data_IF_769570270271
#
_entry.id   IF_769570270271
#
_cell.length_a   1.000
_cell.length_b   1.000
_cell.length_c   1.000
_cell.angle_alpha   90.00
_cell.angle_beta   90.00
_cell.angle_gamma   90.00
#
_symmetry.space_group_name_H-M   'P 1'
#
loop_
_entity.id
_entity.type
_entity.pdbx_description
1 polymer ?
#
# COMPACT_ATOMS: atom_id res chain seq x y z
N UNK A 1 50.83 -37.66 10.94
CA UNK A 1 52.12 -37.30 10.32
C UNK A 1 51.55 -36.12 9.66
N UNK A 2 52.40 -34.71 9.55
CA UNK A 2 52.60 -34.27 9.13
C UNK A 2 51.15 -32.64 8.66
N UNK A 3 51.14 -31.65 8.91
CA UNK A 3 50.46 -30.22 8.32
C UNK A 3 50.74 -29.80 7.13
N UNK A 4 50.67 -29.12 6.09
CA UNK A 4 51.00 -28.14 5.12
C UNK A 4 49.48 -27.89 4.55
N UNK A 5 48.99 -26.44 4.81
CA UNK A 5 49.49 -24.70 4.92
C UNK A 5 49.90 -24.34 3.42
N UNK A 6 49.65 -22.94 3.80
CA UNK A 6 50.51 -21.34 2.33
C UNK A 6 49.64 -22.20 1.30
N UNK A 7 49.64 -21.42 0.12
CA UNK A 7 49.60 -19.73 0.28
C UNK A 7 48.38 -19.02 -0.95
N UNK A 8 48.16 -17.70 -0.62
CA UNK A 8 47.73 -16.91 -1.83
C UNK A 8 49.06 -16.99 -3.02
N UNK A 9 48.70 -16.64 -4.28
CA UNK A 9 49.36 -15.75 -5.24
C UNK A 9 48.15 -14.74 -6.39
N UNK A 10 48.44 -13.61 -6.34
CA UNK A 10 47.58 -13.29 -6.98
C UNK A 10 48.45 -13.10 -8.31
N UNK A 11 47.93 -12.75 -9.90
CA UNK A 11 48.14 -12.35 -10.66
C UNK A 11 47.70 -11.48 -11.58
N UNK A 12 48.31 -10.20 -12.05
CA UNK A 12 48.06 -9.11 -12.75
C UNK A 12 47.73 -9.11 -13.75
N UNK A 13 46.79 -8.56 -14.94
CA UNK A 13 46.65 -8.82 -15.83
C UNK A 13 47.27 -7.27 -17.14
N UNK A 14 48.99 -7.85 -17.05
CA UNK A 14 49.66 -6.70 -17.17
C UNK A 14 49.93 -6.91 -19.59
N UNK A 15 49.08 -5.99 -19.76
CA UNK A 15 48.98 -6.10 -21.37
C UNK A 15 50.03 -5.64 -22.40
N UNK A 16 51.64 -5.77 -22.15
CA UNK A 16 52.50 -5.92 -23.20
C UNK A 16 51.99 -6.04 -24.44
N UNK A 17 51.94 -4.72 -25.55
CA UNK A 17 51.62 -5.42 -26.73
C UNK A 17 52.75 -5.37 -27.52
N UNK A 18 53.28 -6.73 -27.54
CA UNK A 18 54.40 -6.42 -29.06
C UNK A 18 54.03 -7.19 -30.24
N UNK A 19 54.08 -6.48 -30.82
CA UNK A 19 53.82 -6.11 -32.44
C UNK A 19 54.65 -7.30 -33.50
N UNK A 20 54.40 -8.80 -33.41
CA UNK A 20 55.27 -9.87 -33.88
C UNK A 20 54.25 -10.87 -33.75
N UNK A 21 53.26 -10.95 -35.23
CA UNK A 21 52.57 -12.24 -35.32
C UNK A 21 51.91 -11.68 -36.45
N UNK A 22 51.62 -11.17 -37.79
CA UNK A 22 50.93 -11.32 -38.74
C UNK A 22 50.95 -11.86 -39.79
N UNK A 23 50.86 -13.68 -39.08
CA UNK A 23 51.34 -14.87 -39.41
C UNK A 23 50.36 -15.75 -39.26
N UNK A 24 49.03 -15.91 -38.22
CA UNK A 24 47.98 -16.88 -38.14
C UNK A 24 46.97 -16.41 -38.22
N UNK A 25 46.28 -15.20 -38.93
CA UNK A 25 44.98 -14.69 -39.40
C UNK A 25 44.34 -16.34 -39.87
N UNK A 26 44.76 -16.99 -40.23
CA UNK A 26 43.88 -18.11 -41.38
C UNK A 26 43.45 -18.88 -40.30
N UNK A 27 44.25 -19.40 -39.39
CA UNK A 27 44.42 -20.59 -38.48
C UNK A 27 43.31 -20.15 -37.13
N UNK A 28 43.74 -18.72 -36.93
CA UNK A 28 42.25 -18.08 -35.76
C UNK A 28 40.86 -18.21 -36.50
N UNK A 29 41.09 -17.74 -37.59
CA UNK A 29 39.62 -17.85 -38.48
C UNK A 29 38.87 -18.72 -38.33
N UNK A 30 39.62 -19.94 -38.76
CA UNK A 30 38.98 -21.41 -38.71
C UNK A 30 38.62 -21.68 -37.67
N UNK A 31 39.64 -21.83 -36.37
CA UNK A 31 39.28 -21.81 -34.87
C UNK A 31 38.12 -20.78 -34.49
N UNK A 32 38.10 -19.77 -34.48
CA UNK A 32 36.57 -18.95 -34.10
C UNK A 32 35.56 -19.57 -35.04
N UNK A 33 35.59 -19.58 -36.51
CA UNK A 33 34.43 -20.39 -37.12
C UNK A 33 34.19 -21.35 -36.75
N UNK A 34 34.69 -22.55 -36.28
CA UNK A 34 34.36 -24.13 -35.51
C UNK A 34 33.64 -23.74 -34.78
N UNK A 35 34.56 -23.26 -33.77
CA UNK A 35 33.76 -22.55 -32.11
C UNK A 35 32.32 -21.95 -32.12
N UNK A 36 32.10 -20.75 -33.28
CA UNK A 36 31.29 -20.37 -33.47
C UNK A 36 29.63 -21.55 -34.12
N UNK A 37 30.41 -22.41 -35.11
CA UNK A 37 29.12 -23.63 -35.89
C UNK A 37 29.48 -24.85 -34.55
N UNK A 38 29.81 -25.26 -33.71
CA UNK A 38 29.48 -25.86 -32.09
C UNK A 38 28.77 -25.10 -31.68
N UNK A 39 28.86 -24.47 -30.91
CA UNK A 39 27.76 -23.46 -30.63
C UNK A 39 26.22 -22.94 -31.10
N UNK A 40 26.54 -23.13 -32.29
CA UNK A 40 25.11 -23.22 -33.03
C UNK A 40 23.93 -24.22 -32.63
N UNK A 41 24.24 -25.19 -32.23
CA UNK A 41 23.13 -26.74 -31.88
C UNK A 41 23.06 -26.50 -30.30
N UNK A 42 23.80 -25.40 -29.43
CA UNK A 42 23.44 -25.75 -28.15
C UNK A 42 22.38 -24.77 -27.36
N UNK A 43 21.84 -23.34 -27.97
CA UNK A 43 20.39 -22.90 -27.46
C UNK A 43 19.58 -23.80 -28.02
N UNK A 44 19.39 -24.07 -29.45
CA UNK A 44 18.11 -25.27 -29.81
C UNK A 44 18.01 -26.25 -29.29
N UNK A 45 19.20 -27.29 -28.42
CA UNK A 45 18.86 -28.19 -27.64
C UNK A 45 18.76 -27.99 -26.35
N UNK A 46 19.29 -26.70 -25.54
CA UNK A 46 18.18 -26.04 -24.62
C UNK A 46 17.10 -25.68 -24.48
N UNK A 47 16.34 -25.19 -25.62
CA UNK A 47 15.10 -24.88 -26.02
C UNK A 47 14.21 -26.29 -25.95
N UNK A 48 15.04 -27.30 -26.70
CA UNK A 48 13.75 -28.52 -26.89
C UNK A 48 14.23 -29.68 -25.45
N UNK A 49 14.96 -28.88 -24.47
CA UNK A 49 15.06 -29.65 -22.82
C UNK A 49 14.14 -28.80 -21.92
N UNK A 50 13.68 -28.14 -22.44
CA UNK A 50 13.04 -26.48 -21.16
C UNK A 50 11.78 -27.32 -21.09
N UNK A 51 11.34 -27.69 -19.92
CA UNK A 51 10.46 -28.09 -19.52
C UNK A 51 9.94 -27.25 -18.69
N UNK A 52 8.64 -26.36 -19.00
CA UNK A 52 8.37 -25.19 -18.12
C UNK A 52 7.35 -25.70 -17.03
N UNK A 53 6.68 -26.78 -17.11
CA UNK A 53 6.11 -27.50 -15.87
C UNK A 53 6.44 -27.76 -14.79
N UNK A 54 8.03 -28.42 -14.96
CA UNK A 54 9.12 -28.22 -13.66
C UNK A 54 10.00 -26.54 -13.26
N UNK A 55 9.64 -25.65 -13.69
CA UNK A 55 10.31 -24.71 -13.72
C UNK A 55 9.27 -23.28 -13.08
N UNK A 56 7.79 -23.60 -13.92
CA UNK A 56 6.90 -22.71 -12.68
C UNK A 56 5.71 -23.54 -12.23
N UNK A 57 6.18 -23.20 -11.17
CA UNK A 57 4.90 -23.70 -9.71
C UNK A 57 3.55 -23.66 -10.52
N UNK A 58 3.02 -22.52 -11.36
CA UNK A 58 1.65 -22.97 -11.56
C UNK A 58 1.50 -22.67 -13.42
N UNK A 59 2.39 -23.30 -14.05
CA UNK A 59 2.48 -23.97 -15.35
C UNK A 59 1.41 -24.88 -15.71
N UNK A 60 0.28 -24.73 -16.53
CA UNK A 60 -0.53 -25.25 -17.53
C UNK A 60 -0.56 -24.94 -19.11
N UNK A 61 -0.85 -26.02 -19.61
CA UNK A 61 -0.26 -26.23 -20.92
C UNK A 61 -1.54 -25.65 -21.43
N UNK A 62 -2.94 -25.83 -20.79
CA UNK A 62 -4.14 -25.30 -21.07
C UNK A 62 -4.89 -24.44 -20.09
N UNK A 63 -4.33 -23.41 -19.60
CA UNK A 63 -4.70 -22.25 -18.96
C UNK A 63 -6.43 -22.50 -19.36
N UNK A 64 -7.41 -21.97 -18.46
CA UNK A 64 -9.04 -21.89 -18.43
C UNK A 64 -9.36 -20.91 -19.31
N UNK A 65 -8.69 -19.80 -19.14
CA UNK A 65 -8.16 -18.53 -19.79
C UNK A 65 -8.11 -18.83 -21.41
N UNK A 66 -7.75 -19.71 -21.29
CA UNK A 66 -7.83 -19.89 -23.00
C UNK A 66 -9.02 -20.22 -24.06
N UNK A 67 -10.19 -20.51 -23.03
CA UNK A 67 -11.60 -20.38 -23.57
C UNK A 67 -11.73 -18.95 -24.50
N UNK A 68 -11.44 -17.91 -23.81
CA UNK A 68 -11.35 -16.67 -24.29
C UNK A 68 -10.81 -16.39 -25.90
N UNK A 69 -9.61 -16.92 -25.72
CA UNK A 69 -8.61 -16.83 -27.25
C UNK A 69 -8.79 -17.77 -28.30
N UNK A 70 -9.16 -17.05 -29.48
CA UNK A 70 -10.38 -17.98 -30.79
C UNK A 70 -9.20 -18.17 -31.13
N UNK A 71 -8.31 -17.63 -31.66
CA UNK A 71 -6.75 -17.87 -32.03
C UNK A 71 -6.35 -16.62 -32.77
N UNK A 72 -5.50 -16.70 -33.50
CA UNK A 72 -4.22 -15.56 -33.95
C UNK A 72 -5.28 -14.66 -35.28
N UNK A 73 -6.16 -15.86 -35.76
CA UNK A 73 -6.75 -15.55 -37.57
C UNK A 73 -7.85 -14.74 -36.85
N UNK A 74 -8.26 -14.46 -35.87
CA UNK A 74 -10.04 -14.15 -35.18
C UNK A 74 -9.52 -12.60 -34.53
N UNK A 75 -9.48 -11.22 -34.81
CA UNK A 75 -9.64 -10.60 -34.39
C UNK A 75 -10.96 -10.50 -33.52
N UNK A 76 -11.64 -11.23 -33.20
CA UNK A 76 -13.24 -11.34 -31.99
C UNK A 76 -12.84 -12.07 -31.17
N UNK A 77 -12.25 -12.11 -30.01
CA UNK A 77 -12.65 -13.07 -28.60
C UNK A 77 -13.97 -13.12 -28.07
N UNK A 78 -13.98 -14.02 -27.09
CA UNK A 78 -15.45 -14.44 -26.98
C UNK A 78 -15.91 -13.90 -25.73
N UNK A 79 -15.53 -12.97 -25.37
CA UNK A 79 -16.12 -12.00 -24.42
C UNK A 79 -17.02 -11.34 -24.11
N UNK A 80 -17.86 -10.85 -25.39
CA UNK A 80 -19.02 -10.46 -25.22
C UNK A 80 -19.59 -11.59 -24.85
N UNK A 81 -19.95 -12.64 -25.61
CA UNK A 81 -20.67 -13.70 -25.20
C UNK A 81 -20.36 -13.96 -23.95
N UNK A 82 -19.37 -14.54 -23.28
CA UNK A 82 -19.41 -15.00 -21.73
C UNK A 82 -19.75 -13.85 -21.23
N UNK A 83 -19.43 -12.62 -20.84
CA UNK A 83 -19.73 -11.51 -20.03
C UNK A 83 -21.88 -11.48 -20.24
N UNK A 84 -22.07 -11.46 -21.31
CA UNK A 84 -23.51 -11.47 -21.61
C UNK A 84 -24.26 -12.74 -20.99
N UNK A 85 -23.41 -13.59 -21.13
CA UNK A 85 -24.56 -15.10 -19.90
C UNK A 85 -24.04 -14.98 -18.92
N UNK A 86 -22.70 -14.66 -18.21
CA UNK A 86 -22.31 -13.97 -16.89
C UNK A 86 -23.77 -13.39 -16.23
N UNK A 87 -23.76 -11.51 -17.14
CA UNK A 87 -24.81 -11.19 -16.38
C UNK A 87 -26.41 -11.47 -16.68
N UNK A 88 -26.63 -12.93 -17.37
CA UNK A 88 -28.08 -13.75 -16.94
C UNK A 88 -27.85 -14.39 -15.75
N UNK A 89 -26.48 -15.00 -15.08
CA UNK A 89 -26.12 -15.38 -13.64
C UNK A 89 -26.69 -15.15 -12.53
N UNK A 90 -26.21 -13.75 -13.15
CA UNK A 90 -26.04 -12.62 -11.46
C UNK A 90 -27.46 -11.98 -11.36
N UNK A 91 -27.87 -11.82 -9.81
CA UNK A 91 -29.46 -11.60 -9.63
C UNK A 91 -29.45 -10.33 -10.14
N UNK A 92 -28.56 -9.45 -10.00
CA UNK A 92 -28.42 -7.92 -10.32
C UNK A 92 -28.69 -7.72 -11.84
N UNK A 93 -27.74 -8.29 -12.50
CA UNK A 93 -27.00 -8.90 -14.05
C UNK A 93 -28.37 -8.88 -14.71
N UNK A 94 -29.00 -10.41 -14.28
CA UNK A 94 -30.44 -10.42 -14.93
C UNK A 94 -31.77 -9.14 -14.44
N UNK A 95 -31.64 -8.92 -13.55
CA UNK A 95 -32.40 -8.31 -12.91
C UNK A 95 -32.55 -6.98 -14.33
N UNK A 96 -31.28 -5.92 -14.19
CA UNK A 96 -31.28 -4.90 -15.34
C UNK A 96 -31.14 -5.60 -16.68
N UNK A 97 -30.40 -6.93 -16.99
CA UNK A 97 -31.41 -7.30 -18.27
C UNK A 97 -32.76 -7.40 -18.72
N UNK A 98 -33.42 -8.08 -17.82
CA UNK A 98 -35.03 -8.42 -18.16
C UNK A 98 -35.59 -6.89 -18.04
N UNK A 99 -35.17 -5.99 -17.04
CA UNK A 99 -36.46 -4.96 -17.00
C UNK A 99 -35.33 -3.91 -17.83
N UNK A 100 -34.88 -3.92 -18.56
CA UNK A 100 -34.37 -2.26 -19.70
C UNK A 100 -35.19 -2.68 -20.60
N UNK A 101 -35.73 -1.06 -20.22
CA UNK A 101 -36.76 -0.23 -21.21
C UNK A 101 -38.57 -1.37 -21.28
N UNK A 102 -37.91 -1.46 -20.37
CA UNK A 102 -39.79 -2.39 -19.91
C UNK A 102 -40.70 -1.35 -19.09
N UNK A 103 -39.92 -0.39 -18.40
CA UNK A 103 -40.40 0.70 -17.64
C UNK A 103 -41.54 1.91 -18.79
N UNK A 104 -42.23 1.66 -19.73
CA UNK A 104 -43.16 2.51 -20.23
C UNK A 104 -44.34 2.40 -19.47
N UNK A 105 -44.59 3.64 -19.05
CA UNK A 105 -45.99 3.41 -18.08
C UNK A 105 -47.16 2.93 -19.04
N UNK A 106 -47.85 2.04 -18.51
CA UNK A 106 -49.18 1.64 -19.07
C UNK A 106 -50.59 2.26 -18.54
N UNK A 107 -50.98 3.04 -19.33
CA UNK A 107 -51.89 3.79 -18.84
C UNK A 107 -53.29 3.39 -18.78
N UNK A 108 -53.42 2.97 -17.79
CA UNK A 108 -54.71 2.61 -17.42
C UNK A 108 -56.03 3.15 -18.39
N UNK A 109 -56.29 2.29 -19.18
CA UNK A 109 -57.34 2.61 -20.53
C UNK A 109 -58.38 2.47 -19.68
N UNK A 110 -59.38 1.75 -18.81
CA UNK A 110 -60.22 1.71 -17.92
C UNK A 110 -60.61 2.75 -16.82
N UNK A 111 -59.82 3.62 -16.47
CA UNK A 111 -60.15 4.86 -15.72
C UNK A 111 -61.17 5.73 -16.88
N UNK A 112 -62.14 6.20 -16.08
CA UNK A 112 -63.00 7.07 -16.75
C UNK A 112 -62.39 8.38 -17.96
N UNK A 113 -62.02 9.28 -17.24
CA UNK A 113 -61.36 10.39 -17.36
C UNK A 113 -60.71 10.14 -18.42
N UNK A 114 -59.72 9.20 -19.06
CA UNK A 114 -58.99 8.33 -19.75
C UNK A 114 -59.94 7.93 -20.89
N UNK A 115 -60.91 6.92 -20.79
CA UNK A 115 -61.81 6.39 -21.80
C UNK A 115 -62.90 7.64 -22.20
N UNK A 116 -63.06 9.05 -21.47
CA UNK A 116 -63.47 10.48 -22.04
C UNK A 116 -62.47 11.02 -22.79
N UNK A 117 -61.11 11.05 -22.47
CA UNK A 117 -59.75 12.11 -23.61
C UNK A 117 -60.04 11.22 -24.65
N UNK A 118 -59.46 9.71 -25.14
CA UNK A 118 -59.80 9.12 -25.82
C UNK A 118 -61.00 9.55 -26.81
N UNK A 119 -62.35 9.56 -26.82
CA UNK A 119 -63.05 9.75 -26.90
C UNK A 119 -63.60 11.33 -27.44
N UNK A 120 -63.08 12.43 -26.94
CA UNK A 120 -62.49 13.83 -27.15
C UNK A 120 -61.50 13.90 -28.19
N UNK A 121 -60.76 12.90 -27.93
CA UNK A 121 -59.95 12.83 -29.19
C UNK A 121 -60.34 12.43 -30.54
N UNK A 122 -61.36 11.15 -30.67
CA UNK A 122 -61.40 10.62 -31.96
C UNK A 122 -62.91 11.26 -31.99
N UNK A 123 -63.22 11.83 -31.61
CA UNK A 123 -64.95 12.64 -32.04
C UNK A 123 -64.04 14.95 -32.28
N UNK A 124 -62.90 14.34 -31.72
CA UNK A 124 -62.47 15.81 -32.26
C UNK A 124 -62.62 16.65 -33.16
N UNK A 125 -62.81 16.12 -34.26
CA UNK A 125 -63.28 17.00 -35.33
C UNK A 125 -64.36 17.21 -35.49
N UNK A 126 -65.60 16.17 -34.85
CA UNK A 126 -66.74 16.75 -35.21
C UNK A 126 -67.28 17.55 -34.06
N UNK A 127 -66.96 17.55 -32.96
CA UNK A 127 -66.91 18.04 -31.70
C UNK A 127 -66.50 20.04 -32.27
N UNK A 128 -65.15 20.01 -33.01
CA UNK A 128 -64.78 21.73 -33.54
C UNK A 128 -65.47 22.15 -34.26
N UNK A 129 -66.46 21.23 -35.43
CA UNK A 129 -67.14 21.46 -36.48
C UNK A 129 -68.84 21.42 -36.30
N UNK A 130 -68.89 21.13 -35.28
CA UNK A 130 -70.63 21.26 -34.53
C UNK A 130 -71.44 20.34 -35.61
N UNK A 131 -70.82 18.98 -35.93
CA UNK A 131 -71.42 17.94 -37.14
C UNK A 131 -71.86 16.73 -35.60
N UNK A 132 -71.26 16.45 -34.18
CA UNK A 132 -71.69 15.59 -33.53
C UNK A 132 -72.88 16.20 -32.43
N UNK A 133 -74.07 15.66 -32.24
CA UNK A 133 -74.96 16.18 -31.29
C UNK A 133 -75.64 14.69 -30.38
N UNK A 134 -75.73 13.41 -30.74
CA UNK A 134 -75.91 12.74 -30.69
C UNK A 134 -75.29 12.27 -28.77
N UNK A 135 -73.76 11.91 -28.98
CA UNK A 135 -72.87 12.12 -27.71
C UNK A 135 -72.73 13.54 -27.09
N UNK A 136 -72.42 14.51 -27.79
CA UNK A 136 -72.25 15.82 -27.01
C UNK A 136 -73.10 16.77 -27.59
N UNK A 137 -74.19 16.75 -26.68
CA UNK A 137 -75.19 18.46 -26.87
C UNK A 137 -74.70 19.26 -26.93
N UNK A 138 -74.34 20.02 -27.89
CA UNK A 138 -73.40 21.37 -28.40
C UNK A 138 -74.73 22.60 -28.72
N UNK A 139 -75.17 22.81 -27.19
CA UNK A 139 -76.39 24.23 -27.30
C UNK A 139 -75.77 25.39 -27.86
N UNK A 140 -76.24 26.04 -28.45
CA UNK A 140 -75.53 27.30 -29.04
C UNK A 140 -76.07 28.45 -28.32
N UNK A 141 -75.88 28.40 -26.71
CA UNK A 141 -75.75 29.25 -26.01
C UNK A 141 -75.21 30.82 -26.17
N UNK A 142 -76.25 32.18 -26.56
CA UNK A 142 -76.04 33.11 -26.63
C UNK A 142 -76.05 33.97 -25.26
N UNK A 143 -74.78 34.34 -25.41
CA UNK A 143 -74.76 35.73 -24.42
C UNK A 143 -74.94 35.51 -22.60
N UNK A 144 -73.77 35.08 -21.88
CA UNK A 144 -73.78 35.47 -20.56
C UNK A 144 -72.66 36.49 -20.64
N UNK A 145 -72.50 37.40 -19.61
CA UNK A 145 -71.28 38.20 -19.38
C UNK A 145 -69.90 37.67 -18.54
N UNK A 146 -68.90 36.99 -19.28
CA UNK A 146 -67.75 36.62 -18.56
C UNK A 146 -67.01 37.13 -18.00
N UNK A 147 -67.20 36.79 -16.36
CA UNK A 147 -66.90 37.59 -15.17
C UNK A 147 -65.27 36.57 -15.33
N UNK A 148 -63.87 37.02 -15.41
CA UNK A 148 -63.23 36.04 -15.17
C UNK A 148 -62.24 35.98 -13.98
N UNK A 149 -62.45 34.50 -13.73
CA UNK A 149 -62.22 34.20 -12.43
C UNK A 149 -60.12 34.36 -12.13
N UNK A 150 -59.71 34.63 -12.55
CA UNK A 150 -58.12 34.40 -12.08
C UNK A 150 -57.93 33.63 -10.83
N UNK A 151 -57.12 32.21 -11.41
CA UNK A 151 -56.88 31.83 -10.42
C UNK A 151 -55.74 31.33 -10.74
N UNK A 152 -54.52 31.77 -9.63
CA UNK A 152 -53.14 31.69 -9.20
C UNK A 152 -52.73 30.71 -9.03
N UNK A 153 -51.91 29.62 -9.93
CA UNK A 153 -51.75 28.51 -9.29
C UNK A 153 -50.11 28.12 -9.07
N UNK A 154 -49.19 27.86 -8.16
CA UNK A 154 -48.02 28.12 -8.28
C UNK A 154 -47.56 26.80 -7.82
N UNK A 155 -46.58 26.00 -9.08
CA UNK A 155 -46.17 24.80 -9.19
C UNK A 155 -44.73 24.52 -8.35
N UNK A 156 -44.36 24.41 -7.38
CA UNK A 156 -43.45 24.12 -6.70
C UNK A 156 -42.87 22.87 -6.47
N UNK A 157 -41.47 23.29 -8.16
CA UNK A 157 -40.49 21.90 -8.25
C UNK A 157 -39.86 21.73 -6.97
N UNK A 158 -39.62 20.59 -6.90
CA UNK A 158 -38.92 19.93 -5.78
C UNK A 158 -37.50 20.07 -6.52
N UNK A 159 -36.44 21.24 -5.16
CA UNK A 159 -35.15 21.61 -6.11
C UNK A 159 -34.54 20.05 -6.11
N UNK A 160 -33.84 19.59 -7.24
CA UNK A 160 -32.74 19.08 -7.33
C UNK A 160 -31.65 19.25 -6.12
N UNK A 161 -31.59 18.42 -4.96
CA UNK A 161 -30.58 18.39 -3.80
C UNK A 161 -28.85 18.35 -5.19
N UNK A 162 -28.13 19.10 -4.48
CA UNK A 162 -26.55 19.09 -5.09
C UNK A 162 -26.04 18.02 -4.64
N UNK A 163 -25.51 17.35 -5.51
CA UNK A 163 -24.90 16.32 -5.57
C UNK A 163 -24.13 16.06 -4.39
N UNK A 164 -24.19 15.66 -3.17
CA UNK A 164 -23.22 15.42 -2.02
C UNK A 164 -22.33 14.67 -2.17
N UNK A 165 -20.94 14.79 -2.38
CA UNK A 165 -19.89 14.14 -2.04
C UNK A 165 -18.91 14.08 -0.94
N UNK A 166 -18.78 12.72 -0.68
CA UNK A 166 -18.08 12.71 0.70
C UNK A 166 -16.82 11.50 0.46
N UNK A 167 -15.64 11.50 1.15
CA UNK A 167 -14.58 10.48 1.11
C UNK A 167 -14.33 9.29 2.01
N UNK A 168 -14.08 8.00 1.91
CA UNK A 168 -13.17 7.28 2.83
C UNK A 168 -12.72 7.13 2.98
N UNK A 169 -11.37 7.89 3.97
CA UNK A 169 -9.92 8.00 3.91
C UNK A 169 -9.23 6.96 4.67
N UNK A 170 -8.48 6.35 4.76
CA UNK A 170 -7.28 5.57 5.29
C UNK A 170 -6.54 5.92 5.45
N UNK A 171 -6.47 6.29 6.96
CA UNK A 171 -5.73 7.19 7.92
C UNK A 171 -4.30 5.52 8.49
N UNK A 172 -3.48 6.23 8.23
CA UNK A 172 -2.45 5.08 9.38
C UNK A 172 -1.30 6.10 9.82
N UNK A 173 -1.19 6.20 11.67
CA UNK A 173 -1.13 6.39 12.30
C UNK A 173 0.40 5.92 12.71
N UNK A 174 1.14 7.08 11.79
CA UNK A 174 2.82 6.45 12.53
C UNK A 174 3.25 7.36 13.73
N UNK A 175 4.19 5.89 14.26
CA UNK A 175 4.44 6.33 15.64
C UNK A 175 5.72 6.15 16.04
N UNK A 176 6.55 6.86 17.37
CA UNK A 176 7.23 6.49 17.62
C UNK A 176 8.07 6.56 19.15
N UNK A 177 8.72 5.47 19.87
CA UNK A 177 8.80 5.54 20.82
C UNK A 177 10.11 6.72 21.41
N UNK A 178 9.75 7.40 22.35
CA UNK A 178 11.43 8.50 22.78
C UNK A 178 10.83 8.12 24.19
N UNK A 179 12.03 7.91 25.04
CA UNK A 179 12.73 7.33 26.14
C UNK A 179 13.57 8.54 26.92
N UNK A 180 13.61 9.03 27.95
CA UNK A 180 14.66 9.97 28.64
C UNK A 180 15.00 9.39 29.86
N UNK A 181 15.83 8.82 30.03
CA UNK A 181 15.82 8.11 31.18
C UNK A 181 17.37 8.66 31.93
N UNK A 182 17.57 9.16 33.56
CA UNK A 182 19.22 8.75 33.87
C UNK A 182 19.17 7.13 34.40
N UNK A 183 20.75 6.83 34.11
CA UNK A 183 21.52 5.83 34.81
C UNK A 183 22.24 5.93 35.89
N UNK A 184 22.67 5.57 36.35
CA UNK A 184 23.84 5.23 37.28
C UNK A 184 24.51 3.92 37.03
N UNK A 185 25.81 4.21 36.73
CA UNK A 185 26.61 3.13 36.47
C UNK A 185 27.20 2.60 37.70
N UNK A 186 27.88 1.41 38.18
CA UNK A 186 28.59 1.47 39.27
C UNK A 186 29.48 0.15 38.19
N UNK A 187 30.95 0.61 38.66
CA UNK A 187 31.70 -0.52 37.78
C UNK A 187 33.27 -0.50 38.86
N UNK A 188 33.25 -1.85 39.62
CA UNK A 188 34.68 -2.27 39.97
C UNK A 188 35.60 -2.22 39.03
N UNK A 189 36.96 -1.84 39.39
CA UNK A 189 38.00 -2.10 38.53
C UNK A 189 38.81 -2.51 39.04
N UNK A 190 39.43 -3.77 38.26
CA UNK A 190 40.87 -4.45 39.34
C UNK A 190 41.84 -3.52 39.30
N UNK A 191 42.10 -4.13 40.67
CA UNK A 191 44.05 -3.36 40.48
C UNK A 191 44.84 -3.39 39.60
N UNK A 192 46.10 -2.64 39.74
CA UNK A 192 46.74 -2.63 38.48
C UNK A 192 46.14 -2.52 36.91
N UNK A 193 44.74 -2.70 37.05
CA UNK A 193 44.56 -2.62 35.67
C UNK A 193 44.63 -0.99 34.59
N UNK A 194 44.88 -1.26 34.07
CA UNK A 194 44.74 -0.09 32.61
C UNK A 194 44.39 -0.74 30.84
N UNK A 195 43.46 0.53 30.43
CA UNK A 195 43.00 0.15 28.88
C UNK A 195 41.63 0.53 29.10
N UNK A 196 40.93 -0.20 27.93
CA UNK A 196 39.39 0.03 28.29
C UNK A 196 38.46 -1.42 28.78
N UNK A 197 37.26 -0.28 29.17
CA UNK A 197 36.01 -0.64 30.06
C UNK A 197 34.71 -0.75 29.13
N UNK A 198 34.07 -1.42 28.59
CA UNK A 198 32.90 -1.77 27.76
C UNK A 198 31.65 -2.04 28.77
N UNK A 199 30.82 -0.65 28.74
CA UNK A 199 29.47 -0.81 29.50
C UNK A 199 28.02 -0.87 28.17
N UNK A 200 27.93 -2.18 28.38
CA UNK A 200 26.37 -2.21 27.51
C UNK A 200 25.10 -1.61 28.14
N UNK A 201 24.76 -0.48 27.75
CA UNK A 201 23.36 0.45 28.38
C UNK A 201 21.88 -0.92 28.46
N UNK A 202 22.25 -1.24 27.82
CA UNK A 202 20.69 -2.13 26.45
C UNK A 202 21.12 -3.72 27.44
N UNK A 203 21.84 -4.57 27.41
CA UNK A 203 21.98 -5.55 27.57
C UNK A 203 22.30 -5.66 29.16
N UNK A 204 22.93 -4.72 29.93
CA UNK A 204 23.79 -4.90 31.08
C UNK A 204 24.95 -5.79 31.28
N UNK A 205 25.75 -5.75 30.06
CA UNK A 205 26.67 -6.69 29.93
C UNK A 205 28.07 -5.70 30.22
N UNK A 206 29.14 -6.25 30.92
CA UNK A 206 30.52 -5.01 31.20
C UNK A 206 31.97 -6.58 30.81
N UNK A 207 32.72 -4.95 30.39
CA UNK A 207 33.84 -5.90 30.15
C UNK A 207 35.08 -5.21 30.45
N UNK A 208 35.96 -6.11 30.65
CA UNK A 208 37.32 -6.20 31.75
C UNK A 208 36.90 -5.23 33.37
N UNK A 209 35.99 -4.99 33.40
CA UNK A 209 35.79 -4.88 35.38
C UNK A 209 35.48 -6.09 36.01
N UNK A 210 36.11 -6.04 37.44
CA UNK A 210 35.80 -7.07 38.29
C UNK A 210 34.39 -7.02 38.72
N UNK A 211 33.76 -6.11 39.07
CA UNK A 211 32.14 -6.33 38.68
C UNK A 211 31.41 -5.10 38.41
N UNK A 212 30.21 -5.25 38.70
CA UNK A 212 29.68 -3.75 38.15
C UNK A 212 27.86 -4.17 38.18
N UNK A 213 27.56 -3.09 38.21
CA UNK A 213 25.86 -2.86 37.99
C UNK A 213 25.42 -1.76 37.23
N UNK A 214 24.33 -1.67 36.78
CA UNK A 214 23.19 -0.31 35.73
C UNK A 214 21.70 -0.21 36.87
N UNK A 215 21.56 0.94 37.28
CA UNK A 215 20.56 1.44 37.59
C UNK A 215 19.13 0.55 36.95
N UNK A 216 19.30 0.75 35.65
CA UNK A 216 18.42 0.74 34.55
C UNK A 216 18.81 0.41 33.54
N UNK A 217 18.00 -0.16 32.52
CA UNK A 217 18.95 -0.74 30.97
C UNK A 217 17.92 0.18 30.14
N UNK A 218 18.74 0.83 29.00
CA UNK A 218 17.59 1.15 27.73
C UNK A 218 16.87 -0.06 27.28
N UNK A 219 15.81 0.22 26.85
CA UNK A 219 14.46 -0.61 26.73
C UNK A 219 13.84 0.12 25.77
N UNK A 220 13.96 -0.25 24.34
CA UNK A 220 12.90 -0.31 23.13
C UNK A 220 11.83 -1.33 23.01
N UNK A 221 10.26 -1.29 22.47
CA UNK A 221 10.02 -2.42 22.04
C UNK A 221 10.58 -2.94 20.21
N UNK A 222 10.49 -1.08 19.88
CA UNK A 222 10.98 -0.87 18.63
C UNK A 222 12.64 -0.92 18.29
N UNK A 223 12.89 -1.12 16.70
CA UNK A 223 14.27 -0.78 16.32
C UNK A 223 14.91 0.59 16.77
N UNK A 224 16.06 0.74 16.89
CA UNK A 224 16.67 1.46 17.63
C UNK A 224 17.01 2.70 16.56
N UNK A 225 16.32 4.06 16.68
CA UNK A 225 16.72 4.83 15.19
C UNK A 225 17.91 6.19 15.37
N UNK A 226 17.48 6.68 16.78
CA UNK A 226 18.70 7.72 17.74
C UNK A 226 18.76 7.21 18.82
N UNK A 227 19.75 7.03 19.36
CA UNK A 227 20.26 7.16 20.86
C UNK A 227 21.16 8.09 21.13
N UNK A 228 21.86 9.01 21.76
CA UNK A 228 21.96 9.74 22.50
C UNK A 228 22.19 10.06 23.74
N UNK A 229 23.74 9.75 24.53
CA UNK A 229 23.81 10.27 26.37
C UNK A 229 24.87 11.36 26.86
N UNK A 230 24.50 11.78 27.96
CA UNK A 230 24.92 13.11 28.32
C UNK A 230 25.76 12.43 29.17
N UNK A 231 26.87 12.86 29.45
CA UNK A 231 27.37 11.87 30.94
C UNK A 231 27.54 13.15 32.05
N UNK A 232 26.75 12.82 33.19
CA UNK A 232 26.75 14.11 33.92
C UNK A 232 27.83 13.84 34.79
N UNK A 233 28.38 12.91 35.45
CA UNK A 233 29.67 13.01 36.33
C UNK A 233 30.25 11.46 36.43
N UNK A 234 31.78 11.54 36.45
CA UNK A 234 32.66 10.14 36.84
C UNK A 234 33.43 10.14 38.31
N UNK A 235 33.02 9.73 39.07
CA UNK A 235 33.62 9.80 40.32
C UNK A 235 34.17 8.36 40.92
N UNK A 236 35.07 8.09 41.86
CA UNK A 236 35.59 7.08 42.56
C UNK A 236 35.59 7.69 44.20
N UNK A 237 34.47 6.84 45.08
CA UNK A 237 34.34 7.21 46.51
C UNK A 237 34.02 8.49 46.92
N UNK A 238 33.53 9.34 45.30
CA UNK A 238 32.98 10.59 45.82
C UNK A 238 33.98 11.78 44.98
N UNK A 239 35.16 11.45 44.85
CA UNK A 239 36.21 11.95 44.17
C UNK A 239 36.56 11.91 42.87
N UNK A 240 36.27 13.23 42.01
CA UNK A 240 36.46 13.26 40.57
C UNK A 240 37.46 12.53 39.68
N UNK A 241 37.03 10.97 38.98
CA UNK A 241 37.61 10.33 38.43
C UNK A 241 38.47 11.16 37.20
N UNK A 242 39.44 11.69 37.20
CA UNK A 242 40.15 13.07 36.03
C UNK A 242 41.10 11.69 35.27
N UNK A 243 41.25 10.46 35.70
CA UNK A 243 42.62 9.52 35.33
C UNK A 243 41.46 8.82 34.15
N UNK A 244 40.09 9.25 34.26
CA UNK A 244 39.01 8.06 33.25
C UNK A 244 38.31 9.32 32.41
N UNK A 245 38.65 8.84 31.16
CA UNK A 245 38.36 9.74 30.14
C UNK A 245 36.99 8.89 29.29
N UNK A 246 35.80 9.18 28.27
CA UNK A 246 34.55 8.59 27.61
C UNK A 246 35.95 8.40 26.29
N UNK A 247 36.09 7.48 25.93
CA UNK A 247 36.15 6.76 24.45
C UNK A 247 35.68 6.44 23.67
N UNK A 248 34.34 6.12 24.01
CA UNK A 248 33.10 6.41 23.00
C UNK A 248 31.74 6.68 23.64
N UNK A 249 30.97 7.07 23.33
CA UNK A 249 29.73 7.14 23.31
C UNK A 249 28.58 6.00 22.90
N UNK A 250 27.45 5.34 23.50
CA UNK A 250 26.63 4.47 23.70
C UNK A 250 25.99 5.57 22.21
N UNK A 251 25.15 4.62 21.19
CA UNK A 251 24.61 5.03 20.25
C UNK A 251 23.32 3.43 19.55
N UNK A 252 23.09 3.77 18.67
CA UNK A 252 21.97 2.84 17.80
C UNK A 252 23.12 1.22 17.11
N UNK A 253 23.99 2.55 16.57
CA UNK A 253 24.79 1.34 15.68
C UNK A 253 25.99 0.71 16.55
N UNK A 254 26.46 1.12 17.75
CA UNK A 254 27.47 0.41 18.61
C UNK A 254 26.39 -0.54 19.47
N UNK A 255 25.15 -0.50 19.55
CA UNK A 255 24.19 -1.38 20.21
C UNK A 255 24.58 -1.13 21.72
N UNK A 256 24.18 0.84 22.18
CA UNK A 256 23.94 1.22 23.07
C UNK A 256 25.32 1.13 24.33
N UNK A 257 27.18 1.04 23.51
CA UNK A 257 28.03 0.73 24.42
C UNK A 257 28.88 2.19 24.96
N UNK A 258 29.08 1.93 25.81
CA UNK A 258 29.32 3.14 26.87
C UNK A 258 30.89 2.46 26.82
N UNK A 259 32.19 3.63 26.13
CA UNK A 259 33.60 3.00 26.36
C UNK A 259 34.43 3.75 26.82
N UNK A 260 34.81 3.46 28.48
CA UNK A 260 35.77 4.44 29.49
C UNK A 260 37.33 4.38 29.10
N UNK A 261 37.98 4.57 28.75
CA UNK A 261 39.25 4.45 28.99
C UNK A 261 40.41 5.15 30.53
N UNK A 262 40.98 3.81 31.05
CA UNK A 262 41.29 3.84 32.52
C UNK A 262 42.75 4.11 31.96
N UNK A 263 43.28 5.45 32.53
CA UNK A 263 44.39 5.73 32.13
C UNK A 263 45.88 5.73 33.22
N UNK A 264 45.28 5.80 34.65
CA UNK A 264 45.93 5.58 35.94
C UNK A 264 45.91 3.95 36.54
N UNK A 265 46.62 3.32 37.16
CA UNK A 265 46.09 2.14 37.38
C UNK A 265 46.12 2.28 38.95
N UNK A 266 45.91 1.26 40.14
CA UNK A 266 46.43 2.16 41.21
C UNK A 266 46.18 -0.03 42.06
N UNK A 267 46.98 -0.02 43.02
CA UNK A 267 47.34 -1.20 43.78
C UNK A 267 45.96 -1.99 44.48
N UNK A 268 44.95 -1.28 44.74
CA UNK A 268 43.95 -2.12 45.11
C UNK A 268 42.52 -1.71 44.28
N UNK A 269 42.07 -2.59 44.18
CA UNK A 269 40.44 -2.43 43.60
C UNK A 269 39.70 -1.33 43.76
N UNK A 270 38.58 -0.52 42.58
CA UNK A 270 38.16 0.29 43.41
C UNK A 270 37.10 0.91 42.20
N UNK A 271 36.39 1.65 43.06
CA UNK A 271 34.71 1.44 42.25
C UNK A 271 34.91 3.05 41.57
N UNK A 272 34.37 2.84 40.05
CA UNK A 272 33.85 3.95 39.66
C UNK A 272 32.49 4.66 39.66
N UNK A 273 31.84 5.31 39.54
CA UNK A 273 30.27 5.80 39.54
C UNK A 273 30.05 6.60 38.58
N UNK A 274 29.31 7.14 37.73
CA UNK A 274 29.11 7.28 36.66
C UNK A 274 27.59 7.71 36.58
N UNK A 275 26.94 9.31 36.53
CA UNK A 275 25.89 9.18 36.64
C UNK A 275 25.68 10.21 35.03
N UNK A 276 24.68 9.43 33.91
CA UNK A 276 24.52 9.65 32.52
C UNK A 276 23.18 9.90 32.76
N UNK A 277 22.65 10.99 31.28
CA UNK A 277 21.22 10.74 30.80
C UNK A 277 21.10 10.14 29.29
N UNK A 278 20.48 9.39 29.63
CA UNK A 278 19.82 8.67 27.82
C UNK A 278 18.69 9.26 27.42
N UNK A 279 18.92 9.33 25.92
CA UNK A 279 17.84 9.94 25.50
C UNK A 279 17.71 8.58 24.32
N UNK A 280 16.88 7.98 23.71
CA UNK A 280 16.65 6.91 22.71
C UNK A 280 15.09 7.09 22.24
N UNK A 281 15.56 7.01 20.75
CA UNK A 281 14.11 7.01 20.19
C UNK A 281 14.10 6.21 19.01
N UNK A 282 12.60 5.42 19.07
CA UNK A 282 12.84 4.46 17.97
C UNK A 282 12.21 4.71 16.51
N UNK A 283 12.81 3.73 15.60
CA UNK A 283 12.27 3.50 14.19
C UNK A 283 11.01 4.14 14.27
N UNK A 284 10.32 4.89 13.37
CA UNK A 284 8.62 4.79 13.30
C UNK A 284 8.03 3.47 12.95
N UNK A 285 6.73 2.95 13.61
CA UNK A 285 6.19 2.24 13.28
C UNK A 285 4.98 2.68 12.95
N UNK A 286 3.75 1.25 12.63
CA UNK A 286 2.74 1.62 12.09
C UNK A 286 1.95 1.49 13.84
N UNK A 287 1.17 2.56 14.50
CA UNK A 287 0.48 2.31 15.29
C UNK A 287 -0.88 2.04 15.41
N UNK A 288 -1.65 2.33 14.49
CA UNK A 288 -3.20 2.00 14.24
C UNK A 288 -3.58 2.73 12.66
N UNK A 289 -4.12 1.20 12.08
CA UNK A 289 -4.97 1.94 10.79
C UNK A 289 -6.44 2.03 11.37
N UNK A 290 -6.81 3.84 10.28
CA UNK A 290 -8.48 3.50 10.46
C UNK A 290 -9.26 4.33 9.74
N UNK A 291 -10.29 3.90 9.58
CA UNK A 291 -11.32 4.41 7.91
C UNK A 291 -11.83 6.18 8.51
N UNK A 292 -11.22 6.90 8.40
CA UNK A 292 -11.85 8.40 8.51
C UNK A 292 -13.39 8.40 7.51
N UNK A 293 -14.57 8.11 8.03
CA UNK A 293 -15.50 7.80 7.27
C UNK A 293 -16.35 9.50 7.30
N UNK A 294 -16.21 10.55 6.08
CA UNK A 294 -16.84 11.65 5.84
C UNK A 294 -18.46 11.20 5.37
N UNK A 295 -18.88 9.95 5.09
CA UNK A 295 -19.95 10.02 4.55
C UNK A 295 -21.20 9.42 5.47
N UNK A 296 -20.42 9.38 6.97
CA UNK A 296 -21.51 8.50 7.95
C UNK A 296 -22.89 9.23 7.91
N UNK A 297 -22.75 10.36 7.44
CA UNK A 297 -24.28 11.73 7.00
C UNK A 297 -24.28 11.00 6.20
N UNK A 298 -24.49 10.95 5.22
CA UNK A 298 -24.82 10.84 3.95
C UNK A 298 -25.48 9.14 3.91
N UNK A 299 -24.77 8.35 4.51
CA UNK A 299 -25.26 6.72 5.03
C UNK A 299 -26.25 6.76 5.68
N UNK A 300 -26.45 7.93 6.38
CA UNK A 300 -27.30 7.63 7.54
C UNK A 300 -28.95 7.80 6.34
N UNK A 301 -28.84 9.05 5.60
CA UNK A 301 -30.05 9.50 5.05
C UNK A 301 -30.23 8.29 3.67
N UNK A 302 -29.60 7.21 3.22
CA UNK A 302 -30.08 6.18 2.52
C UNK A 302 -31.31 5.30 3.74
N UNK A 303 -31.32 5.54 4.83
CA UNK A 303 -32.52 4.83 5.00
C UNK A 303 -33.97 5.42 5.14
N UNK A 304 -34.09 6.87 5.02
CA UNK A 304 -34.93 7.56 4.44
C UNK A 304 -35.69 7.73 3.55
N UNK A 305 -34.60 6.88 2.44
CA UNK A 305 -35.21 6.58 0.28
C UNK A 305 -34.90 7.53 -0.12
N UNK A 306 -34.66 8.72 0.20
CA UNK A 306 -34.06 9.45 -0.46
C UNK A 306 -33.30 10.25 -1.05
N UNK A 307 -32.12 9.09 -0.96
CA UNK A 307 -30.67 9.16 -1.37
C UNK A 307 -30.15 8.49 -2.33
N UNK A 308 -29.76 7.87 -3.05
CA UNK A 308 -28.70 6.77 -4.17
C UNK A 308 -27.62 6.77 -4.13
N UNK A 309 -26.51 6.51 -3.81
CA UNK A 309 -25.40 6.32 -3.52
C UNK A 309 -24.53 5.83 -5.11
N UNK A 310 -23.98 6.48 -5.32
CA UNK A 310 -23.36 6.32 -6.45
C UNK A 310 -22.25 6.29 -6.20
N UNK A 311 -21.57 4.41 -6.14
CA UNK A 311 -20.14 4.13 -5.52
C UNK A 311 -19.37 4.47 -7.02
N UNK A 312 -18.33 5.58 -7.27
CA UNK A 312 -17.00 5.50 -7.97
C UNK A 312 -16.65 4.06 -7.91
N UNK A 313 -15.76 3.44 -8.81
CA UNK A 313 -15.33 2.55 -8.86
C UNK A 313 -13.63 2.63 -8.74
N UNK A 314 -12.58 2.63 -8.16
CA UNK A 314 -11.22 3.25 -8.47
C UNK A 314 -10.46 1.97 -8.63
#
# INVERSE_FOLDING_TARGET
MFRVCLSQVVFMLSVSVSPLGANQTATDFSKYKDFANSLKSSPLNAMKQFNPGANFKDYTETPTQSAYYTGIDVEKSNLASASAEALKQDVGGKTVVDNFGKNRFEINKDNPAIQQAMRIEAESYAITHGISNENVHCEAHSTFPCTPTFRQETCSQSRQLPEQQCSKKRVVSVESENITQSIAVVVWVHKNFKGYITVNLVTGQMTNALSGSLSSRITLHHACSALSVGIQSIYNNGDRATWVSVAGLPNCQNNGLLTLNITKSFKRDYPLQIALTAQAVSSAYEGAEHWDNDCAPLEAKKGEGFCHIKEEVS
#
